data_IF_046888213645
#
_entry.id   IF_046888213645
#
_cell.length_a   1.000
_cell.length_b   1.000
_cell.length_c   1.000
_cell.angle_alpha   90.00
_cell.angle_beta   90.00
_cell.angle_gamma   90.00
#
_symmetry.space_group_name_H-M   'P 1'
#
loop_
_entity.id
_entity.type
_entity.pdbx_description
1 polymer ?
#
# COMPACT_ATOMS: atom_id res chain seq x y z
N UNK A 1 -46.12 43.09 9.14
CA UNK A 1 -45.93 42.56 7.67
C UNK A 1 -44.54 42.37 7.72
N UNK A 2 -43.45 42.12 9.23
CA UNK A 2 -41.84 42.22 9.35
C UNK A 2 -41.56 40.71 9.61
N UNK A 3 -42.14 39.93 9.65
CA UNK A 3 -41.83 38.37 10.44
C UNK A 3 -41.23 37.92 9.61
N UNK A 4 -42.41 37.35 8.50
CA UNK A 4 -41.60 36.29 7.57
C UNK A 4 -40.67 36.55 6.16
N UNK A 5 -40.23 37.63 6.14
CA UNK A 5 -39.44 38.09 5.29
C UNK A 5 -37.73 37.50 6.44
N UNK A 6 -37.74 37.93 7.29
CA UNK A 6 -36.59 37.71 8.29
C UNK A 6 -35.95 35.68 8.20
N UNK A 7 -37.35 35.20 8.10
CA UNK A 7 -37.20 33.84 8.15
C UNK A 7 -36.93 33.26 6.92
N UNK A 8 -37.31 33.54 6.10
CA UNK A 8 -37.38 33.27 4.45
C UNK A 8 -35.19 33.54 4.14
N UNK A 9 -34.88 34.82 4.49
CA UNK A 9 -33.76 34.83 4.40
C UNK A 9 -32.64 33.77 5.37
N UNK A 10 -33.03 33.48 6.19
CA UNK A 10 -32.61 32.80 7.40
C UNK A 10 -32.30 31.71 6.72
N UNK A 11 -33.42 30.71 5.93
CA UNK A 11 -33.60 29.24 5.10
C UNK A 11 -32.68 29.16 3.98
N UNK A 12 -32.82 30.65 3.26
CA UNK A 12 -31.53 30.69 1.87
C UNK A 12 -30.75 30.83 2.09
N UNK A 13 -29.72 31.50 3.52
CA UNK A 13 -28.58 31.21 3.93
C UNK A 13 -27.95 29.82 3.91
N UNK A 14 -28.87 29.49 4.77
CA UNK A 14 -28.67 27.80 5.44
C UNK A 14 -28.85 26.83 4.06
N UNK A 15 -29.33 27.38 3.11
CA UNK A 15 -29.16 26.40 2.06
C UNK A 15 -28.36 26.45 1.14
N UNK A 16 -27.68 27.81 0.91
CA UNK A 16 -26.58 27.74 0.47
C UNK A 16 -25.26 27.53 0.92
N UNK A 17 -25.35 27.56 2.48
CA UNK A 17 -24.44 26.82 3.29
C UNK A 17 -24.16 25.20 3.29
N UNK A 18 -25.43 24.76 2.77
CA UNK A 18 -25.32 23.26 2.58
C UNK A 18 -25.03 22.80 1.04
N UNK A 19 -24.79 23.37 0.25
CA UNK A 19 -24.37 23.32 -1.24
C UNK A 19 -23.09 23.19 -1.05
N UNK A 20 -22.32 23.76 -0.04
CA UNK A 20 -21.01 24.03 -0.94
C UNK A 20 -19.81 22.94 -0.55
N UNK A 21 -20.41 22.62 0.30
CA UNK A 21 -19.59 20.67 0.07
C UNK A 21 -19.50 19.65 -0.56
N UNK A 22 -19.68 20.02 -1.74
CA UNK A 22 -19.47 19.49 -2.48
C UNK A 22 -18.04 19.52 -3.02
N UNK A 23 -17.43 18.58 -2.49
CA UNK A 23 -15.59 18.36 -2.88
C UNK A 23 -15.63 18.46 -4.70
N UNK A 24 -15.04 18.93 -5.36
CA UNK A 24 -14.78 19.12 -6.56
C UNK A 24 -13.50 17.96 -6.26
N UNK A 25 -14.22 16.86 -6.69
CA UNK A 25 -13.16 15.47 -7.32
C UNK A 25 -12.81 16.06 -8.39
N UNK A 26 -11.46 15.97 -8.40
CA UNK A 26 -10.90 15.99 -10.39
C UNK A 26 -11.39 14.95 -11.13
N UNK A 27 -11.94 15.44 -11.70
CA UNK A 27 -12.68 14.99 -13.17
C UNK A 27 -11.54 14.71 -14.25
N UNK A 28 -10.88 13.88 -13.88
CA UNK A 28 -9.59 13.19 -15.29
C UNK A 28 -9.92 11.56 -14.87
N UNK A 29 -9.94 11.19 -15.85
CA UNK A 29 -9.53 9.43 -16.22
C UNK A 29 -7.93 9.52 -16.61
N UNK A 30 -8.03 8.28 -15.22
CA UNK A 30 -6.74 8.03 -16.21
C UNK A 30 -6.58 6.52 -16.90
N UNK A 31 -5.13 5.94 -17.25
CA UNK A 31 -5.32 4.56 -17.92
C UNK A 31 -5.58 3.43 -16.85
N UNK A 32 -4.77 4.02 -15.70
CA UNK A 32 -5.05 2.63 -15.15
C UNK A 32 -6.56 2.31 -14.77
N UNK A 33 -6.51 1.18 -14.67
CA UNK A 33 -7.65 0.23 -14.25
C UNK A 33 -8.45 0.15 -12.76
N UNK A 34 -7.79 0.86 -11.58
CA UNK A 34 -8.34 1.83 -10.84
C UNK A 34 -7.19 2.37 -9.79
N UNK A 35 -6.97 3.40 -9.72
CA UNK A 35 -6.64 4.83 -8.98
C UNK A 35 -7.55 5.25 -7.89
N UNK A 36 -6.75 5.38 -6.73
CA UNK A 36 -6.77 6.71 -5.83
C UNK A 36 -5.91 7.47 -5.29
N UNK A 37 -6.22 8.98 -4.90
CA UNK A 37 -5.49 9.62 -4.36
C UNK A 37 -6.06 10.15 -3.19
N UNK A 38 -5.18 9.71 -2.28
CA UNK A 38 -5.37 11.07 -0.83
C UNK A 38 -4.29 11.72 -0.10
N UNK A 39 -5.23 12.31 0.40
CA UNK A 39 -4.51 13.61 1.06
C UNK A 39 -3.94 12.71 2.48
N UNK A 40 -2.52 12.92 2.80
CA UNK A 40 -1.99 12.23 3.59
C UNK A 40 -1.90 12.26 5.16
N UNK A 41 -2.52 13.87 5.55
CA UNK A 41 -2.91 13.88 6.71
C UNK A 41 -3.82 13.34 7.55
N UNK A 42 -5.16 14.15 6.47
CA UNK A 42 -6.64 13.93 7.04
C UNK A 42 -7.02 12.60 6.08
N UNK A 43 -6.45 11.44 5.26
CA UNK A 43 -7.25 10.29 4.27
C UNK A 43 -8.24 11.27 4.09
N UNK A 44 -7.97 12.46 3.07
CA UNK A 44 -9.19 12.64 2.32
C UNK A 44 -8.89 12.26 1.33
N UNK A 45 -10.09 11.96 0.13
CA UNK A 45 -9.79 11.32 -0.64
C UNK A 45 -9.99 12.72 -1.93
N UNK A 46 -8.92 13.01 -2.78
CA UNK A 46 -8.61 13.40 -3.61
C UNK A 46 -9.24 13.34 -5.12
N UNK A 47 -9.21 11.91 -5.47
CA UNK A 47 -9.48 11.45 -6.86
C UNK A 47 -9.37 10.40 -6.16
N UNK A 48 -10.51 9.29 -7.20
CA UNK A 48 -10.53 7.74 -7.24
C UNK A 48 -11.35 7.56 -8.44
N UNK A 49 -11.00 6.31 -9.03
CA UNK A 49 -11.23 6.00 -10.34
C UNK A 49 -11.42 4.02 -10.38
N UNK A 50 -12.64 3.28 -9.58
CA UNK A 50 -12.51 2.09 -9.45
C UNK A 50 -11.74 1.89 -8.18
N UNK A 51 -11.35 2.86 -7.02
CA UNK A 51 -10.46 2.50 -6.14
C UNK A 51 -11.07 1.17 -4.85
N UNK A 52 -12.65 0.66 -5.30
CA UNK A 52 -12.72 -0.76 -4.54
C UNK A 52 -13.01 -1.65 -5.21
N UNK A 53 -12.18 -2.01 -6.31
CA UNK A 53 -11.61 -3.24 -7.06
C UNK A 53 -11.13 -3.77 -6.81
N UNK A 54 -11.34 -4.83 -6.43
CA UNK A 54 -10.88 -6.17 -6.30
C UNK A 54 -9.25 -6.68 -7.14
N UNK A 55 -8.55 -5.94 -7.55
CA UNK A 55 -7.20 -6.25 -8.79
C UNK A 55 -6.59 -7.18 -7.78
N UNK A 56 -5.46 -8.02 -8.89
CA UNK A 56 -4.33 -8.14 -8.42
C UNK A 56 -3.39 -7.07 -8.42
N UNK A 57 -2.50 -7.05 -7.44
CA UNK A 57 -1.58 -6.18 -7.33
C UNK A 57 -0.38 -5.90 -7.55
N UNK A 58 -0.06 -7.24 -8.48
CA UNK A 58 1.80 -7.35 -8.65
C UNK A 58 2.29 -7.00 -7.95
N UNK A 59 3.28 -5.80 -8.46
CA UNK A 59 4.72 -5.45 -7.59
C UNK A 59 4.39 -4.50 -6.58
N UNK A 60 2.61 -3.91 -6.53
CA UNK A 60 2.61 -2.88 -5.33
C UNK A 60 2.47 -3.60 -4.62
N UNK A 61 2.36 -5.23 -4.29
CA UNK A 61 2.90 -5.97 -3.09
C UNK A 61 3.91 -6.08 -2.08
N UNK A 62 5.35 -5.51 -2.42
CA UNK A 62 6.26 -4.95 -2.41
C UNK A 62 6.36 -3.95 -1.20
N UNK A 63 5.28 -2.82 -1.60
CA UNK A 63 5.26 -1.76 -0.22
C UNK A 63 4.77 -2.20 1.40
N UNK A 64 3.82 -3.30 1.41
CA UNK A 64 3.59 -4.32 2.29
C UNK A 64 4.92 -4.84 2.71
N UNK A 65 5.88 -5.21 2.41
CA UNK A 65 6.93 -6.20 2.32
C UNK A 65 7.62 -5.26 2.85
N UNK A 66 7.93 -4.06 2.15
CA UNK A 66 9.11 -3.07 3.08
C UNK A 66 8.43 -2.64 4.15
N UNK A 67 7.30 -2.52 4.88
CA UNK A 67 6.31 -2.13 5.62
C UNK A 67 7.29 -2.84 6.57
N UNK A 68 6.92 -4.26 6.90
CA UNK A 68 6.79 -5.15 7.55
C UNK A 68 8.31 -5.70 7.98
N UNK A 69 9.38 -5.37 6.59
CA UNK A 69 10.78 -5.66 7.10
C UNK A 69 10.97 -4.04 7.82
N UNK A 70 10.57 -3.35 7.62
CA UNK A 70 10.95 -1.72 8.27
C UNK A 70 10.73 -1.89 9.96
N UNK A 71 9.23 -2.56 10.13
CA UNK A 71 8.56 -2.80 11.43
C UNK A 71 9.21 -3.67 12.35
N UNK A 72 10.03 -4.51 11.49
CA UNK A 72 9.74 -5.82 12.46
C UNK A 72 11.67 -6.45 12.60
N UNK A 73 12.51 -5.72 11.54
CA UNK A 73 14.00 -6.10 10.94
C UNK A 73 14.71 -4.32 11.64
N UNK A 74 15.92 -4.67 11.77
CA UNK A 74 16.81 -3.80 11.77
C UNK A 74 17.99 -3.84 10.03
N UNK A 75 18.74 -2.37 9.74
CA UNK A 75 18.69 -2.07 8.86
C UNK A 75 20.05 -2.83 8.73
N UNK A 76 20.64 -3.21 9.72
CA UNK A 76 22.04 -4.01 9.59
C UNK A 76 22.29 -5.66 10.51
N UNK A 77 20.76 -5.93 9.77
CA UNK A 77 20.36 -7.70 10.16
C UNK A 77 21.10 -8.03 9.09
N UNK A 78 22.06 -9.22 9.12
CA UNK A 78 22.16 -9.68 7.65
C UNK A 78 21.32 -11.04 7.47
N UNK A 79 20.73 -11.09 6.41
CA UNK A 79 19.68 -11.51 5.65
C UNK A 79 20.24 -12.40 4.57
N UNK A 80 20.18 -13.74 5.22
CA UNK A 80 21.09 -14.94 4.11
C UNK A 80 19.79 -15.55 3.62
N UNK A 81 20.81 -15.27 2.02
CA UNK A 81 19.63 -15.80 0.90
C UNK A 81 19.56 -17.25 0.91
N UNK A 82 18.54 -18.06 0.59
CA UNK A 82 17.90 -18.96 0.51
C UNK A 82 17.74 -19.72 -1.20
N UNK A 83 17.50 -21.01 -1.19
CA UNK A 83 17.53 -21.29 -2.62
C UNK A 83 16.16 -21.41 -3.29
N UNK A 84 14.51 -21.02 -2.10
CA UNK A 84 13.46 -20.53 -2.52
C UNK A 84 13.84 -19.29 -2.93
N UNK A 85 14.69 -18.25 -2.17
CA UNK A 85 15.15 -16.69 -3.01
C UNK A 85 15.56 -16.60 -4.76
N UNK A 86 16.35 -17.47 -4.57
CA UNK A 86 17.17 -17.41 -6.05
C UNK A 86 16.39 -18.11 -6.89
N UNK A 87 15.37 -18.73 -6.47
CA UNK A 87 14.21 -19.69 -7.66
C UNK A 87 13.59 -18.88 -8.43
N UNK A 88 13.77 -17.58 -7.48
CA UNK A 88 12.10 -16.31 -8.27
C UNK A 88 12.24 -15.98 -9.34
N UNK A 89 11.44 -15.94 -9.85
CA UNK A 89 11.02 -15.42 -11.25
C UNK A 89 11.83 -14.13 -11.64
N UNK A 90 11.82 -13.30 -12.63
CA UNK A 90 12.17 -12.10 -12.96
C UNK A 90 11.36 -10.97 -12.50
N UNK A 91 11.82 -9.77 -12.51
CA UNK A 91 12.89 -9.51 -12.13
C UNK A 91 13.79 -9.45 -10.80
N UNK A 92 14.97 -9.89 -11.08
CA UNK A 92 15.64 -10.56 -9.74
C UNK A 92 17.18 -9.73 -9.92
N UNK A 93 17.56 -9.74 -8.47
CA UNK A 93 18.97 -8.73 -8.43
C UNK A 93 20.17 -9.90 -8.45
N UNK A 94 19.42 -11.17 -8.62
CA UNK A 94 20.50 -12.38 -9.43
C UNK A 94 21.58 -12.66 -7.54
N UNK A 95 20.61 -13.11 -6.48
CA UNK A 95 21.20 -13.28 -6.00
C UNK A 95 21.76 -14.99 -5.31
N UNK A 96 22.97 -15.45 -4.82
CA UNK A 96 23.32 -16.66 -4.88
C UNK A 96 22.95 -17.68 -3.34
N UNK A 97 22.95 -18.53 -3.97
CA UNK A 97 22.54 -19.15 -2.82
C UNK A 97 23.63 -19.14 -0.89
N UNK A 98 23.12 -18.89 0.27
CA UNK A 98 23.94 -18.59 1.31
C UNK A 98 24.93 -17.48 1.05
N UNK A 99 24.61 -16.30 0.18
CA UNK A 99 25.15 -15.26 0.33
C UNK A 99 24.40 -14.91 1.61
N UNK A 100 25.36 -13.19 2.03
CA UNK A 100 24.28 -12.57 2.92
C UNK A 100 24.68 -10.94 3.10
N UNK A 101 23.37 -9.99 3.02
CA UNK A 101 23.17 -8.76 2.40
C UNK A 101 22.81 -7.97 4.07
N UNK A 102 22.97 -7.27 3.92
CA UNK A 102 22.43 -5.99 4.72
C UNK A 102 20.51 -6.10 4.38
N UNK A 103 19.48 -6.47 5.60
CA UNK A 103 18.79 -5.69 4.83
C UNK A 103 18.63 -4.02 4.59
N UNK A 104 18.84 -3.71 4.67
CA UNK A 104 18.61 -2.18 4.13
C UNK A 104 19.17 -2.20 2.69
N UNK A 105 20.19 -2.93 2.10
CA UNK A 105 20.46 -3.06 0.86
C UNK A 105 19.54 -3.58 0.34
N UNK A 106 18.80 -5.23 0.80
CA UNK A 106 17.89 -5.61 -0.11
C UNK A 106 16.36 -4.94 -0.22
N UNK A 107 16.15 -3.68 1.15
CA UNK A 107 15.01 -2.72 0.74
C UNK A 107 15.54 -1.69 -0.81
N UNK A 108 16.47 -1.22 -0.44
CA UNK A 108 16.43 -0.43 -1.72
C UNK A 108 16.44 -1.30 -3.17
N UNK A 109 16.96 -2.26 -2.83
CA UNK A 109 16.93 -3.32 -4.10
C UNK A 109 15.46 -3.83 -4.40
N UNK A 110 14.48 -4.08 -3.51
CA UNK A 110 13.12 -4.39 -3.07
C UNK A 110 12.34 -3.06 -3.82
N UNK A 111 12.36 -1.95 -3.45
CA UNK A 111 11.36 -0.60 -3.55
C UNK A 111 12.20 -0.13 -5.16
N UNK A 112 13.18 0.10 -5.24
CA UNK A 112 14.18 0.71 -6.41
C UNK A 112 13.78 0.16 -8.16
N UNK A 113 14.21 -1.20 -7.78
CA UNK A 113 14.11 -2.01 -8.54
C UNK A 113 12.97 -3.39 -8.73
N UNK A 114 12.23 -3.49 -7.57
CA UNK A 114 11.73 -4.31 -7.39
C UNK A 114 11.72 -6.14 -7.78
N UNK A 115 13.02 -6.42 -7.41
CA UNK A 115 13.18 -7.54 -7.52
C UNK A 115 12.82 -8.28 -6.95
N UNK A 116 12.21 -9.30 -7.01
CA UNK A 116 11.66 -10.79 -6.41
C UNK A 116 12.76 -12.01 -5.58
N UNK A 117 13.67 -12.08 -5.79
CA UNK A 117 14.71 -12.70 -4.99
C UNK A 117 14.84 -11.89 -3.34
N UNK A 118 14.93 -10.72 -3.52
CA UNK A 118 15.44 -9.66 -2.63
C UNK A 118 14.01 -10.02 -1.58
N UNK A 119 12.54 -9.83 -2.35
CA UNK A 119 11.34 -10.26 -1.72
C UNK A 119 11.12 -10.92 -1.17
N UNK A 120 11.25 -12.54 -1.33
CA UNK A 120 11.89 -13.54 -0.60
C UNK A 120 12.42 -14.19 0.61
N UNK A 121 13.80 -13.35 0.20
CA UNK A 121 14.90 -13.05 0.68
C UNK A 121 14.33 -12.55 2.44
N UNK A 122 14.11 -11.15 1.88
CA UNK A 122 13.35 -10.69 3.37
C UNK A 122 12.40 -11.03 3.99
N UNK A 123 11.31 -11.61 3.74
CA UNK A 123 10.20 -12.65 4.12
C UNK A 123 10.75 -14.11 4.30
N UNK A 124 11.87 -14.34 4.19
CA UNK A 124 12.18 -15.73 5.24
C UNK A 124 13.28 -15.43 5.84
N UNK A 125 13.61 -14.29 6.30
CA UNK A 125 14.64 -13.29 7.34
C UNK A 125 13.64 -12.92 8.52
N UNK A 126 12.33 -12.19 7.96
CA UNK A 126 11.37 -11.49 8.72
C UNK A 126 10.28 -12.66 9.65
N UNK A 127 10.18 -13.49 8.39
CA UNK A 127 8.89 -14.20 9.09
C UNK A 127 9.37 -15.87 9.28
N UNK A 128 10.63 -16.15 9.12
CA UNK A 128 11.34 -17.35 9.15
C UNK A 128 10.55 -18.63 8.09
N UNK A 129 9.63 -17.79 7.06
CA UNK A 129 9.17 -18.59 6.03
C UNK A 129 8.11 -17.81 5.19
N UNK A 130 8.32 -17.97 4.07
CA UNK A 130 7.34 -17.12 3.39
C UNK A 130 5.43 -17.13 3.94
N UNK A 131 5.14 -18.65 4.09
CA UNK A 131 3.90 -18.73 4.53
C UNK A 131 3.30 -17.75 5.94
N UNK A 132 4.57 -17.89 6.84
CA UNK A 132 4.66 -17.20 7.99
C UNK A 132 4.40 -15.28 7.88
N UNK A 133 5.08 -15.15 7.04
CA UNK A 133 5.39 -13.48 6.02
C UNK A 133 3.88 -13.42 5.78
N UNK A 134 3.42 -14.06 4.83
CA UNK A 134 2.21 -13.84 4.08
C UNK A 134 0.83 -13.83 5.41
N UNK A 135 1.19 -14.79 6.28
CA UNK A 135 0.19 -14.26 7.10
C UNK A 135 0.43 -13.24 8.32
N UNK A 136 1.99 -12.69 8.21
CA UNK A 136 1.81 -11.37 8.89
C UNK A 136 1.65 -10.16 7.52
N UNK A 137 1.33 -10.24 6.61
CA UNK A 137 1.36 -9.33 5.71
C UNK A 137 -0.27 -8.97 5.73
N UNK A 138 -0.87 -10.42 5.67
CA UNK A 138 -2.66 -10.21 6.18
C UNK A 138 -2.77 -9.86 7.20
N UNK A 139 -2.07 -9.99 8.72
CA UNK A 139 -2.15 -9.42 9.97
C UNK A 139 -2.15 -7.42 9.95
N UNK A 140 -1.39 -7.26 9.43
CA UNK A 140 -1.25 -6.15 8.71
C UNK A 140 -1.98 -5.48 8.31
N UNK A 141 -2.65 -5.98 7.17
CA UNK A 141 -3.52 -5.26 6.61
C UNK A 141 -4.83 -4.96 7.32
N UNK A 142 -5.49 -6.49 7.84
CA UNK A 142 -6.12 -6.10 8.80
C UNK A 142 -6.03 -5.05 10.01
N UNK A 143 -4.84 -4.98 10.91
CA UNK A 143 -4.65 -3.70 11.70
C UNK A 143 -4.98 -2.26 11.11
N UNK A 144 -4.17 -1.95 9.39
CA UNK A 144 -4.50 -1.07 8.84
C UNK A 144 -5.88 -0.69 8.77
N UNK A 145 -6.86 -1.75 8.61
CA UNK A 145 -7.93 -1.49 7.84
C UNK A 145 -8.09 -1.55 6.60
N UNK A 146 -7.45 -2.58 6.06
CA UNK A 146 -8.03 -3.39 5.37
C UNK A 146 -9.34 -4.05 4.64
N UNK A 147 -10.00 -4.24 4.30
CA UNK A 147 -11.53 -5.06 4.28
C UNK A 147 -11.04 -6.18 3.30
N UNK A 148 -10.59 -5.89 2.01
CA UNK A 148 -11.03 -6.95 0.88
C UNK A 148 -9.53 -7.52 0.28
N UNK A 149 -8.80 -7.14 1.40
CA UNK A 149 -7.51 -7.39 0.95
C UNK A 149 -6.64 -8.79 1.29
N UNK A 150 -5.91 -9.70 0.37
CA UNK A 150 -5.35 -10.61 1.24
C UNK A 150 -4.11 -10.96 -0.17
N UNK A 151 -2.75 -10.76 0.71
CA UNK A 151 -1.36 -11.64 0.58
C UNK A 151 -1.39 -12.94 0.53
N UNK A 152 -0.17 -13.02 -0.53
CA UNK A 152 -0.18 -14.99 -0.79
C UNK A 152 1.42 -14.82 -0.28
N UNK A 153 2.14 -13.89 -1.40
CA UNK A 153 3.27 -13.79 -1.64
C UNK A 153 4.23 -12.57 -0.91
N UNK A 154 5.24 -12.45 -0.74
CA UNK A 154 6.04 -11.14 -0.62
C UNK A 154 6.35 -9.96 -1.89
N UNK A 155 6.32 -11.14 -3.18
CA UNK A 155 6.45 -10.10 -4.35
C UNK A 155 5.75 -10.00 -5.33
N UNK A 156 4.03 -9.80 -4.92
CA UNK A 156 2.89 -10.06 -6.19
C UNK A 156 2.39 -11.47 -6.55
#
# INVERSE_FOLDING_TARGET
MSGTKRWAAGLFIALIFMYNHVGALAQGETSAKAACVLEMETGRVLFEQNARARLPMASTTKVMTALLAIENGKGDDYVKVSANAVSQPEVRLGLSIGEQYYLEDLLYSLMLQSHNDSAVAIAECIGGSVDNFSAMMNAKAKEIGCKNTHFVTPNG
#
